data_IF_331198678608
#
_entry.id   IF_331198678608
#
_cell.length_a   1.000
_cell.length_b   1.000
_cell.length_c   1.000
_cell.angle_alpha   90.00
_cell.angle_beta   90.00
_cell.angle_gamma   90.00
#
_symmetry.space_group_name_H-M   'P 1'
#
loop_
_entity.id
_entity.type
_entity.pdbx_description
1 polymer ?
#
# COMPACT_ATOMS: atom_id res chain seq x y z
N UNK A 1 66.30 -2.35 38.69
CA UNK A 1 67.27 -2.88 37.50
C UNK A 1 66.24 -3.47 36.52
N UNK A 2 67.09 -2.79 34.98
CA UNK A 2 66.29 -3.20 33.94
C UNK A 2 65.69 -4.51 33.23
N UNK A 3 64.51 -4.52 32.37
CA UNK A 3 64.90 -4.89 30.87
C UNK A 3 63.56 -4.92 30.60
N UNK A 4 63.53 -4.58 28.85
CA UNK A 4 63.36 -4.70 27.80
C UNK A 4 61.91 -4.48 27.24
N UNK A 5 61.57 -3.38 26.82
CA UNK A 5 60.28 -3.55 25.67
C UNK A 5 60.04 -4.39 24.14
N UNK A 6 59.87 -5.25 23.88
CA UNK A 6 59.38 -5.03 22.22
C UNK A 6 57.97 -5.21 21.91
N UNK A 7 57.94 -4.37 20.98
CA UNK A 7 57.41 -4.20 19.59
C UNK A 7 56.85 -5.28 18.75
N UNK A 8 55.42 -6.14 18.06
CA UNK A 8 55.63 -7.12 16.77
C UNK A 8 53.94 -6.84 17.08
N UNK A 9 54.28 -5.74 16.12
CA UNK A 9 54.43 -5.87 14.21
C UNK A 9 52.59 -6.62 14.06
N UNK A 10 51.94 -5.43 13.08
CA UNK A 10 51.00 -5.31 12.31
C UNK A 10 50.14 -6.41 11.84
N UNK A 11 48.66 -5.56 11.92
CA UNK A 11 47.49 -5.22 10.76
C UNK A 11 47.97 -6.36 10.07
N UNK A 12 46.17 -7.37 10.31
CA UNK A 12 45.52 -7.78 9.55
C UNK A 12 44.11 -7.13 9.12
N UNK A 13 44.05 -6.45 7.85
CA UNK A 13 42.43 -5.83 7.84
C UNK A 13 41.91 -7.43 7.46
N UNK A 14 40.67 -7.34 8.45
CA UNK A 14 39.82 -8.13 7.60
C UNK A 14 38.81 -7.81 7.23
N UNK A 15 39.16 -7.71 5.70
CA UNK A 15 38.00 -7.09 4.54
C UNK A 15 37.17 -7.82 5.04
N UNK A 16 35.76 -7.13 5.54
CA UNK A 16 34.55 -7.60 5.18
C UNK A 16 34.45 -7.27 3.61
N UNK A 17 34.52 -8.25 2.98
CA UNK A 17 33.78 -8.20 1.57
C UNK A 17 32.31 -8.12 1.94
N UNK A 18 31.81 -6.61 1.95
CA UNK A 18 30.73 -6.17 1.74
C UNK A 18 29.94 -7.13 0.48
N UNK A 19 29.61 -8.23 0.41
CA UNK A 19 28.71 -8.69 -0.53
C UNK A 19 27.60 -7.85 -0.78
N UNK A 20 27.05 -6.92 -1.34
CA UNK A 20 26.34 -6.19 -1.50
C UNK A 20 25.51 -7.06 -2.63
N UNK A 21 24.61 -8.30 -2.40
CA UNK A 21 23.74 -8.94 -2.76
C UNK A 21 22.58 -7.78 -3.51
N UNK A 22 22.69 -7.58 -4.42
CA UNK A 22 21.82 -6.76 -4.60
C UNK A 22 20.70 -7.32 -4.84
N UNK A 23 20.11 -7.88 -3.63
CA UNK A 23 18.28 -8.18 -3.71
C UNK A 23 17.73 -7.26 -4.69
N UNK A 24 16.90 -8.34 -5.81
CA UNK A 24 16.06 -7.63 -6.59
C UNK A 24 15.08 -7.13 -5.51
N UNK A 25 15.46 -5.72 -5.43
CA UNK A 25 14.01 -5.28 -4.30
C UNK A 25 12.70 -5.43 -4.68
N UNK A 26 12.12 -5.91 -3.40
CA UNK A 26 10.97 -6.71 -3.86
C UNK A 26 10.00 -5.61 -4.25
N UNK A 27 9.57 -5.50 -5.56
CA UNK A 27 8.34 -5.36 -5.59
C UNK A 27 7.20 -4.85 -4.75
N UNK A 28 6.48 -3.54 -4.50
CA UNK A 28 5.62 -3.09 -3.72
C UNK A 28 4.25 -3.39 -4.40
N UNK A 29 3.29 -4.26 -3.87
CA UNK A 29 2.07 -4.78 -4.64
C UNK A 29 0.95 -3.89 -3.97
N UNK A 30 0.61 -3.19 -5.47
CA UNK A 30 -1.03 -2.06 -5.06
C UNK A 30 -1.94 -2.36 -5.99
N UNK A 31 -3.33 -2.91 -5.14
CA UNK A 31 -4.45 -3.34 -5.67
C UNK A 31 -5.45 -2.35 -5.64
N UNK A 32 -5.74 -1.79 -7.52
CA UNK A 32 -6.74 -1.06 -7.23
C UNK A 32 -7.97 -1.11 -7.27
N UNK A 33 -9.04 -0.63 -6.42
CA UNK A 33 -10.62 -0.34 -6.56
C UNK A 33 -11.55 0.77 -6.71
N UNK A 34 -12.08 -0.08 -7.66
CA UNK A 34 -12.84 1.30 -8.54
C UNK A 34 -14.40 0.65 -8.74
N UNK A 35 -15.24 1.26 -8.48
CA UNK A 35 -16.75 1.42 -8.51
C UNK A 35 -16.88 1.46 -10.03
N UNK A 36 -18.37 1.69 -10.33
CA UNK A 36 -18.65 2.12 -11.52
C UNK A 36 -19.14 3.57 -11.75
N UNK A 37 -18.79 4.22 -10.63
CA UNK A 37 -19.49 6.13 -10.95
C UNK A 37 -20.52 6.04 -10.95
N UNK A 38 -21.02 7.24 -10.69
CA UNK A 38 -22.66 7.76 -10.33
C UNK A 38 -22.37 8.66 -12.30
N UNK A 39 -21.71 9.47 -12.32
CA UNK A 39 -21.02 9.87 -13.33
C UNK A 39 -19.93 10.08 -13.82
N UNK A 40 -19.32 9.05 -15.02
CA UNK A 40 -17.74 9.12 -15.63
C UNK A 40 -17.69 10.14 -16.40
N UNK A 41 -18.21 11.33 -16.50
CA UNK A 41 -17.67 12.20 -16.80
C UNK A 41 -16.82 13.34 -16.17
N UNK A 42 -17.30 12.95 -15.00
CA UNK A 42 -16.63 14.00 -14.24
C UNK A 42 -16.18 12.67 -12.81
N UNK A 43 -16.50 11.38 -12.72
CA UNK A 43 -15.92 10.93 -11.72
C UNK A 43 -15.25 9.38 -12.66
N UNK A 44 -14.23 9.14 -13.67
CA UNK A 44 -14.30 7.88 -14.07
C UNK A 44 -13.16 7.13 -13.05
N UNK A 45 -14.07 6.44 -12.22
CA UNK A 45 -13.42 6.02 -11.30
C UNK A 45 -11.75 4.87 -11.96
N UNK A 46 -12.58 4.12 -12.76
CA UNK A 46 -11.61 2.88 -13.79
C UNK A 46 -10.51 3.34 -13.99
N UNK A 47 -11.09 4.65 -15.00
CA UNK A 47 -9.64 4.80 -16.04
C UNK A 47 -8.61 5.78 -15.17
N UNK A 48 -9.23 6.64 -14.20
CA UNK A 48 -8.56 7.39 -13.32
C UNK A 48 -7.17 6.23 -12.75
N UNK A 49 -8.02 5.22 -12.33
CA UNK A 49 -7.14 4.45 -11.24
C UNK A 49 -6.10 3.61 -12.13
N UNK A 50 -6.14 3.46 -13.81
CA UNK A 50 -5.90 2.87 -14.59
C UNK A 50 -4.71 3.48 -15.30
N UNK A 51 -4.24 5.26 -15.25
CA UNK A 51 -3.48 6.13 -15.79
C UNK A 51 -2.45 6.19 -14.26
N UNK A 52 -3.26 6.13 -13.04
CA UNK A 52 -1.95 6.26 -11.90
C UNK A 52 -1.71 5.20 -11.26
N UNK A 53 -1.92 3.46 -12.05
CA UNK A 53 -1.36 2.53 -12.03
C UNK A 53 -0.17 2.47 -12.93
N UNK A 54 -0.63 2.66 -14.59
CA UNK A 54 0.52 2.81 -15.51
C UNK A 54 1.63 4.23 -14.70
N UNK A 55 1.30 4.70 -14.21
CA UNK A 55 2.70 5.74 -14.06
C UNK A 55 3.41 4.95 -12.49
N UNK A 56 2.55 4.77 -11.62
CA UNK A 56 3.58 3.89 -10.58
C UNK A 56 4.17 2.86 -11.17
N UNK A 57 3.70 2.09 -12.07
CA UNK A 57 4.81 0.67 -13.11
C UNK A 57 5.71 1.29 -13.58
N UNK A 58 5.49 2.48 -14.75
CA UNK A 58 6.44 3.44 -15.19
C UNK A 58 7.81 3.90 -14.62
N UNK A 59 7.18 3.89 -13.35
CA UNK A 59 8.12 4.75 -12.17
C UNK A 59 9.57 4.42 -12.21
N UNK A 60 9.49 3.09 -12.58
CA UNK A 60 10.81 2.89 -11.84
C UNK A 60 11.21 2.75 -10.64
N UNK A 61 10.07 2.65 -9.57
CA UNK A 61 9.94 2.70 -8.04
C UNK A 61 10.10 1.18 -7.63
N UNK A 62 9.74 0.31 -8.48
CA UNK A 62 9.20 -1.10 -8.02
C UNK A 62 8.00 -1.41 -7.95
N UNK A 63 6.88 -0.90 -8.23
CA UNK A 63 5.43 -0.91 -8.15
C UNK A 63 4.89 -2.11 -9.10
N UNK A 64 4.05 -2.92 -8.41
CA UNK A 64 3.09 -3.79 -9.45
C UNK A 64 1.56 -3.50 -9.01
N UNK A 65 0.73 -3.77 -9.89
CA UNK A 65 -0.65 -3.22 -9.86
C UNK A 65 -1.26 -4.25 -10.19
N UNK A 66 -2.80 -4.13 -9.75
CA UNK A 66 -3.38 -4.85 -9.73
C UNK A 66 -5.29 -3.95 -10.13
N UNK A 67 -5.98 -3.91 -10.61
CA UNK A 67 -7.04 -3.25 -10.79
C UNK A 67 -8.44 -4.51 -11.13
N UNK A 68 -9.30 -3.78 -9.65
CA UNK A 68 -10.63 -4.40 -9.95
C UNK A 68 -12.06 -3.28 -10.37
N UNK A 69 -12.79 -3.95 -10.53
CA UNK A 69 -13.89 -3.13 -10.36
C UNK A 69 -15.17 -3.29 -9.32
N UNK A 70 -15.10 -2.91 -8.67
CA UNK A 70 -15.70 -4.12 -7.65
C UNK A 70 -14.92 -4.29 -6.47
N UNK A 71 -15.96 -4.83 -5.67
CA UNK A 71 -14.94 -5.97 -4.69
C UNK A 71 -14.25 -6.93 -5.31
N UNK A 72 -12.88 -7.41 -5.29
CA UNK A 72 -12.59 -9.18 -5.47
C UNK A 72 -13.23 -9.72 -5.26
N UNK A 73 -13.42 -10.50 -6.13
CA UNK A 73 -14.28 -12.11 -6.56
C UNK A 73 -13.08 -13.16 -5.64
N UNK A 74 -12.23 -12.99 -6.08
CA UNK A 74 -10.70 -14.12 -5.79
C UNK A 74 -10.41 -13.68 -4.43
N UNK A 75 -9.55 -15.04 -4.02
CA UNK A 75 -9.48 -14.67 -2.60
C UNK A 75 -8.30 -14.70 -2.22
N UNK A 76 -7.28 -15.03 -3.18
CA UNK A 76 -6.05 -14.88 -3.39
C UNK A 76 -5.77 -13.15 -3.19
N UNK A 77 -6.80 -11.98 -4.48
CA UNK A 77 -6.51 -10.68 -4.79
C UNK A 77 -5.55 -9.87 -3.56
N UNK A 78 -5.66 -9.82 -2.38
CA UNK A 78 -5.25 -9.04 -1.81
C UNK A 78 -3.59 -9.78 -0.91
N UNK A 79 -3.42 -11.19 -1.46
CA UNK A 79 -2.37 -11.89 -0.65
C UNK A 79 -1.22 -11.02 -1.38
N UNK A 80 -0.23 -10.96 0.33
CA UNK A 80 1.01 -9.68 0.07
C UNK A 80 0.80 -8.23 -0.59
N UNK A 81 -0.44 -8.16 -0.43
CA UNK A 81 -0.83 -6.50 -0.83
C UNK A 81 -0.12 -5.74 0.07
N UNK A 82 0.67 -4.56 -0.42
CA UNK A 82 1.34 -3.81 0.41
C UNK A 82 0.64 -2.41 0.93
N UNK A 83 -0.44 -2.25 -0.51
CA UNK A 83 -1.33 -0.91 -0.25
C UNK A 83 -2.59 -1.24 -0.92
N UNK A 84 -3.84 -0.85 -0.86
CA UNK A 84 -5.46 -0.66 -1.15
C UNK A 84 -5.14 0.74 -1.71
N UNK A 85 -5.46 0.94 -3.10
CA UNK A 85 -6.40 2.21 -3.53
C UNK A 85 -7.65 2.56 -3.96
N UNK A 86 -8.42 2.95 -3.26
CA UNK A 86 -9.97 3.05 -3.60
C UNK A 86 -10.07 4.13 -4.22
N UNK A 87 -10.73 4.22 -5.18
CA UNK A 87 -11.30 5.53 -6.06
C UNK A 87 -12.99 5.03 -6.32
N UNK A 88 -14.11 5.22 -5.20
CA UNK A 88 -15.64 5.07 -5.62
C UNK A 88 -16.51 5.58 -5.54
N UNK A 89 -17.71 5.89 -5.31
CA UNK A 89 -18.61 6.94 -4.87
C UNK A 89 -18.46 6.39 -3.03
N UNK A 90 -18.75 8.47 -2.67
CA UNK A 90 -18.22 8.22 -0.91
C UNK A 90 -19.89 7.66 -0.53
N UNK A 91 -20.04 7.67 1.03
CA UNK A 91 -20.68 7.52 1.84
C UNK A 91 -21.08 5.88 1.89
N UNK A 92 -22.75 5.87 1.74
CA UNK A 92 -23.70 4.74 1.79
C UNK A 92 -22.86 3.79 0.75
N UNK A 93 -22.46 4.89 -0.22
CA UNK A 93 -22.44 3.97 -2.00
C UNK A 93 -20.71 3.24 -1.66
N UNK A 94 -20.15 3.86 -0.31
CA UNK A 94 -18.71 3.30 -0.70
C UNK A 94 -18.61 2.16 -0.71
N UNK A 95 -17.60 1.47 -1.56
CA UNK A 95 -16.92 0.32 -2.38
C UNK A 95 -16.67 -1.05 -1.15
N UNK A 96 -15.95 -0.45 -0.02
CA UNK A 96 -16.39 -1.58 1.37
C UNK A 96 -17.47 -1.84 2.74
N UNK A 97 -18.54 -0.85 2.02
CA UNK A 97 -19.60 -0.91 2.71
C UNK A 97 -20.60 -2.32 2.90
N UNK A 98 -19.90 -2.96 1.64
CA UNK A 98 -20.29 -4.62 2.04
C UNK A 98 -19.18 -6.32 2.21
N UNK A 99 -17.99 -5.37 2.46
CA UNK A 99 -16.80 -6.02 2.75
C UNK A 99 -16.11 -5.50 3.84
N UNK A 100 -16.85 -4.82 4.96
CA UNK A 100 -15.95 -4.11 5.79
C UNK A 100 -15.34 -4.95 6.87
N UNK A 101 -15.69 -5.99 7.28
CA UNK A 101 -14.93 -7.40 8.07
C UNK A 101 -13.63 -7.71 7.25
N UNK A 102 -13.26 -7.94 5.98
CA UNK A 102 -12.25 -8.09 5.53
C UNK A 102 -11.60 -6.29 4.47
N UNK A 103 -12.28 -5.81 5.04
CA UNK A 103 -11.38 -3.98 5.08
C UNK A 103 -10.72 -3.88 6.10
N UNK A 104 -11.05 -4.18 7.46
CA UNK A 104 -11.17 -4.31 8.57
C UNK A 104 -9.50 -5.37 9.02
N UNK A 105 -9.40 -5.67 8.47
CA UNK A 105 -8.45 -7.37 8.13
C UNK A 105 -7.53 -6.71 7.82
N UNK A 106 -7.61 -6.18 6.41
CA UNK A 106 -6.58 -5.05 5.71
C UNK A 106 -5.96 -4.41 6.35
N UNK A 107 -6.60 -3.40 6.80
CA UNK A 107 -6.26 -2.19 7.77
C UNK A 107 -5.61 -2.55 8.93
N UNK A 108 -6.06 -3.66 9.56
CA UNK A 108 -5.44 -4.48 10.46
C UNK A 108 -4.24 -5.12 10.70
N UNK A 109 -3.58 -5.54 9.87
CA UNK A 109 -2.39 -6.33 9.26
C UNK A 109 -1.85 -4.75 8.55
N UNK A 110 -1.97 -3.57 8.62
CA UNK A 110 -0.87 -2.76 8.58
C UNK A 110 -1.11 -2.38 6.47
N UNK A 111 -1.79 -2.84 6.20
CA UNK A 111 -2.10 -2.50 4.37
C UNK A 111 -2.41 -0.97 4.77
N UNK A 112 -1.28 -0.43 3.76
CA UNK A 112 -1.35 1.18 3.16
C UNK A 112 -3.20 1.36 2.51
N UNK A 113 -3.23 2.59 2.98
CA UNK A 113 -5.15 3.04 2.63
C UNK A 113 -4.80 4.31 2.03
N UNK A 114 -4.79 4.24 0.60
CA UNK A 114 -5.66 5.98 -0.42
C UNK A 114 -6.86 5.85 -0.54
N UNK A 115 -7.49 6.53 -0.20
CA UNK A 115 -8.83 7.24 -0.81
C UNK A 115 -8.78 8.27 -1.39
N UNK A 116 -9.57 8.09 -3.33
CA UNK A 116 -9.27 9.18 -3.92
C UNK A 116 -10.67 9.67 -4.06
N UNK A 117 -10.23 11.06 -3.78
CA UNK A 117 -11.61 11.88 -3.85
C UNK A 117 -13.03 11.67 -2.65
N UNK A 118 -14.22 11.68 -3.43
CA UNK A 118 -15.20 10.27 -2.25
C UNK A 118 -15.02 9.42 -1.97
N UNK A 119 -13.75 8.74 -1.82
CA UNK A 119 -13.37 7.47 -1.37
C UNK A 119 -12.78 8.18 0.10
N UNK A 120 -12.84 8.85 0.79
CA UNK A 120 -12.89 9.20 2.10
C UNK A 120 -13.84 9.21 2.78
N UNK A 121 -15.23 9.29 2.31
CA UNK A 121 -16.53 9.85 2.48
C UNK A 121 -17.27 8.27 2.84
N UNK A 122 -17.69 7.99 4.00
CA UNK A 122 -18.70 6.93 4.64
C UNK A 122 -19.30 7.38 5.93
N UNK A 123 -20.23 6.19 5.85
CA UNK A 123 -21.13 6.62 6.93
C UNK A 123 -20.49 6.49 8.40
N UNK A 124 -21.22 7.20 9.48
CA UNK A 124 -20.93 6.73 11.06
C UNK A 124 -20.71 5.66 11.03
N UNK A 125 -19.76 4.99 12.05
CA UNK A 125 -19.70 3.65 12.90
C UNK A 125 -18.68 3.18 12.17
N UNK A 126 -19.06 1.97 11.99
CA UNK A 126 -18.13 0.67 12.13
C UNK A 126 -16.90 1.06 11.07
N UNK A 127 -17.51 1.67 9.31
CA UNK A 127 -16.92 2.13 8.23
C UNK A 127 -15.77 3.23 8.13
N UNK A 128 -16.46 4.41 9.08
CA UNK A 128 -16.03 5.65 10.06
C UNK A 128 -14.57 4.98 11.43
N UNK A 129 -14.83 4.39 11.63
CA UNK A 129 -13.41 3.77 12.86
C UNK A 129 -12.88 3.02 12.43
N UNK A 130 -12.85 2.08 10.77
CA UNK A 130 -12.11 1.37 10.40
C UNK A 130 -11.28 2.34 9.60
N UNK A 131 -11.72 3.32 8.68
CA UNK A 131 -10.71 5.01 8.24
C UNK A 131 -10.03 5.49 9.25
N UNK A 132 -10.46 5.87 10.14
CA UNK A 132 -9.85 6.41 11.10
C UNK A 132 -8.57 6.09 11.76
N UNK A 133 -8.87 4.69 11.67
CA UNK A 133 -7.90 3.77 12.17
C UNK A 133 -6.57 3.73 10.92
N UNK A 134 -6.93 3.54 9.99
CA UNK A 134 -6.59 2.85 8.84
C UNK A 134 -5.45 3.97 7.86
N UNK A 135 -6.14 5.82 7.77
CA UNK A 135 -5.89 6.67 7.72
C UNK A 135 -6.10 8.02 8.51
N UNK A 136 -6.61 7.55 9.30
CA UNK A 136 -5.76 8.82 10.65
C UNK A 136 -7.45 10.24 10.78
N UNK A 137 -8.21 9.86 9.35
CA UNK A 137 -9.60 10.55 9.47
C UNK A 137 -10.43 10.16 7.87
N UNK A 138 -11.79 10.79 8.15
CA UNK A 138 -12.65 10.45 7.23
C UNK A 138 -13.45 11.56 7.17
N UNK A 139 -14.57 11.83 5.88
CA UNK A 139 -15.14 12.87 5.89
C UNK A 139 -16.90 11.78 6.22
N UNK A 140 -17.39 12.53 7.55
CA UNK A 140 -18.24 11.68 8.09
C UNK A 140 -19.83 12.11 6.57
N UNK A 141 -20.30 10.95 6.81
CA UNK A 141 -21.96 11.07 6.09
C UNK A 141 -22.90 10.72 6.91
#
# INVERSE_FOLDING_TARGET
MNRFARYSLVLIPLIALLSSSGALAEKKKIVFLADGGKNSKTHNHVQGNAVLAAALEASGLGFETAQYKGWPKEADAFDGVDCIVIFCNGGGGHLVMKNLERFEELVDSGVGLVCLHYGVEVPKGKAGDIMLKGMGGYFET
#
